data_IF_689315083457
#
_entry.id   IF_689315083457
#
_cell.length_a   1.000
_cell.length_b   1.000
_cell.length_c   1.000
_cell.angle_alpha   90.00
_cell.angle_beta   90.00
_cell.angle_gamma   90.00
#
_symmetry.space_group_name_H-M   'P 1'
#
loop_
_entity.id
_entity.type
_entity.pdbx_description
1 polymer ?
#
# COMPACT_ATOMS: atom_id res chain seq x y z
N UNK A 1 -34.89 28.54 -1.04
CA UNK A 1 -35.12 27.28 -1.04
C UNK A 1 -33.48 26.69 -1.58
N UNK A 2 -33.12 26.78 -0.69
CA UNK A 2 -31.33 26.22 -1.06
C UNK A 2 -31.34 25.41 -1.45
N UNK A 3 -30.74 24.81 -2.78
CA UNK A 3 -30.57 23.89 -3.41
C UNK A 3 -29.16 23.22 -3.21
N UNK A 4 -29.47 22.00 -1.84
CA UNK A 4 -28.42 21.48 -1.23
C UNK A 4 -27.52 20.47 -2.65
N UNK A 5 -27.01 20.99 -3.36
CA UNK A 5 -26.20 20.07 -4.62
C UNK A 5 -25.57 18.63 -3.62
N UNK A 6 -25.95 17.87 -3.70
CA UNK A 6 -25.13 16.61 -3.06
C UNK A 6 -23.82 16.28 -3.57
N UNK A 7 -22.69 17.19 -3.49
CA UNK A 7 -21.64 16.96 -4.29
C UNK A 7 -21.51 15.38 -3.52
N UNK A 8 -21.08 14.35 -5.14
CA UNK A 8 -20.80 13.52 -4.82
C UNK A 8 -19.91 13.49 -4.60
N UNK A 9 -19.50 13.08 -2.93
CA UNK A 9 -18.18 12.68 -2.87
C UNK A 9 -17.18 11.75 -3.65
N UNK A 10 -16.30 12.23 -5.12
CA UNK A 10 -15.80 10.91 -5.59
C UNK A 10 -15.28 9.99 -4.44
N UNK A 11 -15.42 8.92 -4.85
CA UNK A 11 -15.02 7.44 -3.99
C UNK A 11 -13.59 7.52 -4.68
N UNK A 12 -12.26 8.16 -3.94
CA UNK A 12 -10.91 8.24 -4.14
C UNK A 12 -10.75 6.90 -3.44
N UNK A 13 -10.18 5.77 -4.52
CA UNK A 13 -9.69 4.37 -3.95
C UNK A 13 -8.31 4.33 -4.08
N UNK A 14 -7.26 4.07 -2.36
CA UNK A 14 -6.22 3.87 -2.65
C UNK A 14 -5.91 2.67 -2.22
N UNK A 15 -5.00 1.63 -2.84
CA UNK A 15 -4.31 0.64 -2.03
C UNK A 15 -3.21 0.85 -2.14
N UNK A 16 -3.15 -0.30 -0.94
CA UNK A 16 -1.60 0.09 0.07
C UNK A 16 -1.55 -1.36 0.38
N UNK A 17 0.09 -1.31 -0.03
CA UNK A 17 0.89 -2.56 0.39
C UNK A 17 1.91 -2.36 1.78
N UNK A 18 1.47 -3.06 2.77
CA UNK A 18 1.84 -2.76 3.88
C UNK A 18 2.95 -4.38 4.20
N UNK A 19 4.21 -4.39 4.74
CA UNK A 19 4.82 -5.16 5.16
C UNK A 19 5.67 -5.04 6.64
N UNK A 20 5.89 -5.73 7.58
CA UNK A 20 6.17 -5.59 8.16
C UNK A 20 7.35 -7.55 8.58
N UNK A 21 8.16 -7.12 9.31
CA UNK A 21 8.71 -8.21 9.85
C UNK A 21 7.84 -9.16 11.16
N UNK A 22 8.21 -10.47 11.01
CA UNK A 22 7.09 -11.39 12.45
C UNK A 22 7.17 -10.37 13.66
N UNK A 23 8.05 -9.76 13.99
CA UNK A 23 8.27 -9.18 15.66
C UNK A 23 7.64 -7.89 15.57
N UNK A 24 7.23 -7.39 14.27
CA UNK A 24 6.83 -6.13 14.09
C UNK A 24 7.65 -5.02 14.38
N UNK A 25 9.20 -4.73 14.90
CA UNK A 25 9.68 -3.71 14.48
C UNK A 25 10.65 -3.33 13.68
N UNK A 26 10.32 -3.66 12.63
CA UNK A 26 10.71 -3.50 11.31
C UNK A 26 9.81 -3.58 10.27
N UNK A 27 9.21 -2.09 9.69
CA UNK A 27 8.61 -1.98 8.76
C UNK A 27 8.66 -1.83 7.32
N UNK A 28 8.32 -1.97 6.40
CA UNK A 28 8.65 -2.00 4.70
C UNK A 28 7.92 -0.15 4.63
N UNK A 29 8.15 0.42 3.91
CA UNK A 29 7.90 1.78 3.22
C UNK A 29 6.29 1.31 2.72
N UNK A 30 5.63 1.58 2.88
CA UNK A 30 4.35 1.27 2.12
C UNK A 30 3.98 1.71 1.13
N UNK A 31 3.90 1.18 -0.05
CA UNK A 31 3.62 1.25 -1.63
C UNK A 31 2.25 1.80 -1.57
N UNK A 32 1.78 2.89 -2.35
CA UNK A 32 0.77 3.54 -2.48
C UNK A 32 0.14 3.05 -3.73
N UNK A 33 -0.55 2.86 -3.93
CA UNK A 33 -1.37 2.72 -5.48
C UNK A 33 -2.73 3.32 -5.42
N UNK A 34 -2.84 4.53 -6.99
CA UNK A 34 -4.38 5.15 -6.66
C UNK A 34 -4.49 5.51 -8.57
N UNK A 35 -5.80 5.72 -8.81
CA UNK A 35 -6.06 6.09 -9.62
C UNK A 35 -5.41 7.74 -10.67
N UNK A 36 -4.98 8.07 -9.83
CA UNK A 36 -4.60 9.27 -10.28
C UNK A 36 -3.40 9.54 -10.29
N UNK A 37 -2.52 10.23 -11.13
CA UNK A 37 -1.06 10.17 -10.59
C UNK A 37 -0.64 11.70 -9.69
N UNK A 38 -1.91 12.37 -9.59
CA UNK A 38 -2.15 13.23 -8.46
C UNK A 38 -3.62 13.14 -7.80
N UNK A 39 -4.05 12.66 -7.29
CA UNK A 39 -4.83 12.55 -6.20
C UNK A 39 -5.19 13.71 -5.86
N UNK A 40 -6.45 13.95 -5.87
CA UNK A 40 -7.19 15.02 -5.03
C UNK A 40 -7.04 14.99 -3.99
N UNK A 41 -7.17 13.78 -3.05
CA UNK A 41 -6.75 13.93 -1.54
C UNK A 41 -5.13 14.17 -0.94
N UNK A 42 -4.56 14.63 -1.99
CA UNK A 42 -3.27 15.05 -1.57
C UNK A 42 -3.01 16.38 -1.96
N UNK A 43 -4.01 17.29 -2.74
CA UNK A 43 -3.84 18.37 -3.51
C UNK A 43 -3.13 19.21 -2.11
N UNK A 44 -2.77 19.01 -0.47
CA UNK A 44 -2.92 19.58 0.19
C UNK A 44 -1.75 18.87 0.55
N UNK A 45 -1.10 17.78 0.27
CA UNK A 45 -0.19 17.14 1.40
C UNK A 45 1.04 17.63 0.08
N UNK A 46 2.25 18.06 1.06
CA UNK A 46 3.69 18.58 0.21
C UNK A 46 4.06 17.88 -0.83
N UNK A 47 3.79 16.48 -0.13
CA UNK A 47 4.62 15.70 -1.05
C UNK A 47 3.62 14.48 -1.27
N UNK A 48 3.53 13.32 -2.48
CA UNK A 48 3.21 12.02 -2.47
C UNK A 48 3.94 10.83 -1.49
N UNK A 49 3.65 10.10 -1.47
CA UNK A 49 4.48 8.83 -0.29
C UNK A 49 5.58 8.35 -1.87
N UNK A 50 6.64 8.02 -0.62
CA UNK A 50 7.97 8.18 -2.23
C UNK A 50 7.57 6.88 -2.83
N UNK A 51 6.79 6.46 -2.23
CA UNK A 51 6.34 5.13 -3.15
C UNK A 51 4.74 5.30 -3.75
N UNK A 52 4.65 6.02 -4.46
CA UNK A 52 3.20 6.18 -5.17
C UNK A 52 3.31 5.66 -6.55
N UNK A 53 2.13 5.20 -6.67
CA UNK A 53 1.85 4.02 -8.36
C UNK A 53 0.62 4.51 -8.38
N UNK A 54 0.63 5.25 -9.76
CA UNK A 54 -0.79 5.05 -10.85
C UNK A 54 -1.64 4.09 -11.46
N UNK A 55 -2.48 3.70 -11.30
CA UNK A 55 -3.49 2.90 -12.29
C UNK A 55 -4.02 3.27 -12.06
N UNK A 56 -5.30 3.22 -13.04
CA UNK A 56 -6.39 3.58 -13.76
C UNK A 56 -7.66 2.72 -12.70
N UNK A 57 -7.47 1.88 -11.95
CA UNK A 57 -8.64 1.24 -11.13
C UNK A 57 -7.91 0.84 -9.90
N UNK A 58 -7.01 1.78 -9.89
CA UNK A 58 -6.50 1.54 -8.58
C UNK A 58 -6.10 0.60 -7.51
N UNK A 59 -5.55 -0.59 -8.56
CA UNK A 59 -5.65 -2.06 -7.61
C UNK A 59 -3.88 -1.90 -8.44
N UNK A 60 -3.28 -3.28 -7.18
CA UNK A 60 -2.10 -3.93 -7.61
C UNK A 60 -2.05 -4.45 -8.59
N UNK A 61 -1.01 -4.10 -9.39
CA UNK A 61 -0.96 -5.38 -10.35
C UNK A 61 0.82 -6.03 -10.75
N UNK A 62 0.71 -7.10 -11.45
CA UNK A 62 2.06 -7.92 -11.63
C UNK A 62 3.08 -7.00 -11.61
N UNK A 63 2.95 -5.73 -12.53
CA UNK A 63 3.78 -5.01 -13.26
C UNK A 63 4.49 -3.88 -11.91
N UNK A 64 3.53 -3.58 -11.27
CA UNK A 64 3.80 -2.50 -10.35
C UNK A 64 4.15 -3.92 -8.99
N UNK A 65 3.61 -4.90 -8.64
CA UNK A 65 4.47 -5.53 -7.50
C UNK A 65 6.05 -6.31 -8.36
N UNK A 66 6.23 -6.49 -9.54
CA UNK A 66 7.53 -6.85 -10.08
C UNK A 66 8.81 -5.59 -9.82
N UNK A 67 7.89 -4.65 -10.03
CA UNK A 67 9.14 -3.24 -9.67
C UNK A 67 9.28 -3.05 -7.92
N UNK A 68 8.27 -3.38 -7.19
CA UNK A 68 8.31 -2.85 -5.90
C UNK A 68 9.05 -4.40 -5.16
N UNK A 69 9.08 -5.50 -5.55
CA UNK A 69 9.89 -6.40 -5.02
C UNK A 69 11.29 -6.52 -5.52
N UNK A 70 11.47 -5.72 -7.00
CA UNK A 70 12.97 -5.65 -7.19
C UNK A 70 13.55 -4.34 -6.70
N UNK A 71 12.81 -3.52 -6.38
CA UNK A 71 13.69 -2.43 -5.08
C UNK A 71 14.07 -2.61 -3.81
N UNK A 72 12.89 -3.57 -3.41
CA UNK A 72 13.51 -4.42 -2.01
C UNK A 72 14.57 -5.16 -2.03
N UNK A 73 14.73 -6.42 -3.26
CA UNK A 73 15.69 -7.36 -3.34
C UNK A 73 16.95 -6.38 -3.50
N UNK A 74 17.03 -5.31 -4.41
CA UNK A 74 18.15 -4.70 -4.22
C UNK A 74 18.29 -3.77 -2.92
N UNK A 75 17.67 -3.70 -2.35
CA UNK A 75 17.48 -2.65 -0.70
C UNK A 75 18.42 -4.21 -0.17
N UNK A 76 17.73 -5.66 0.10
CA UNK A 76 18.77 -6.09 1.29
C UNK A 76 19.36 -6.73 0.77
N UNK A 77 19.77 -7.00 -0.46
CA UNK A 77 20.88 -7.39 -1.37
C UNK A 77 22.04 -6.67 -0.93
N UNK A 78 22.21 -5.01 -1.06
CA UNK A 78 22.76 -4.16 -0.26
C UNK A 78 23.14 -4.49 1.25
N UNK A 79 21.96 -4.64 1.89
CA UNK A 79 22.49 -5.08 2.81
C UNK A 79 22.79 -6.52 3.44
N UNK A 80 23.02 -7.16 2.32
CA UNK A 80 23.74 -8.87 2.90
C UNK A 80 22.82 -9.25 3.73
N UNK A 81 21.47 -9.01 3.57
CA UNK A 81 20.19 -10.06 4.56
C UNK A 81 19.50 -10.93 2.84
N UNK A 82 19.43 -12.22 3.15
CA UNK A 82 18.07 -12.63 2.89
C UNK A 82 16.91 -12.52 3.62
N UNK A 83 15.59 -12.86 2.87
CA UNK A 83 14.56 -12.35 3.34
C UNK A 83 13.67 -13.29 2.92
N UNK A 84 12.61 -13.91 3.00
CA UNK A 84 11.15 -14.72 2.90
C UNK A 84 10.51 -13.45 3.26
N UNK A 85 9.34 -13.49 1.67
CA UNK A 85 8.58 -12.79 1.78
C UNK A 85 7.15 -13.75 1.71
N UNK A 86 6.04 -13.64 2.61
CA UNK A 86 4.97 -14.00 3.02
C UNK A 86 3.94 -13.16 2.26
N UNK A 87 2.69 -13.84 1.30
CA UNK A 87 2.13 -13.14 0.86
C UNK A 87 1.20 -14.07 0.37
N UNK A 88 -0.37 -13.51 0.00
CA UNK A 88 -1.41 -14.13 0.29
C UNK A 88 -1.46 -15.08 -1.28
N UNK A 89 -2.43 -16.18 -1.61
CA UNK A 89 -2.25 -16.60 -2.78
C UNK A 89 -3.02 -15.77 -3.97
N UNK A 90 -2.59 -14.67 -4.20
CA UNK A 90 -2.84 -13.76 -5.20
C UNK A 90 -2.34 -13.74 -6.82
N UNK A 91 -2.48 -14.03 -7.77
CA UNK A 91 -1.99 -14.06 -9.43
C UNK A 91 -1.23 -13.05 -9.21
N UNK A 92 -1.62 -12.05 -8.80
CA UNK A 92 -0.52 -10.71 -8.89
C UNK A 92 0.95 -10.78 -8.35
N UNK A 93 0.74 -11.50 -7.12
CA UNK A 93 1.91 -11.51 -6.17
C UNK A 93 2.57 -12.60 -7.01
N UNK A 94 3.24 -12.95 -8.23
CA UNK A 94 4.01 -14.02 -8.46
C UNK A 94 5.45 -13.66 -8.04
N UNK A 95 6.42 -14.99 -8.48
CA UNK A 95 7.94 -14.07 -7.96
C UNK A 95 8.21 -13.65 -9.44
N UNK A 96 9.42 -12.47 -9.20
CA UNK A 96 9.76 -12.27 -10.37
C UNK A 96 11.15 -12.96 -10.63
N UNK A 97 11.54 -12.94 -11.65
CA UNK A 97 12.68 -13.52 -12.28
C UNK A 97 14.19 -13.06 -11.82
N UNK A 98 15.15 -13.84 -11.00
CA UNK A 98 16.19 -12.78 -10.89
C UNK A 98 16.21 -12.63 -9.51
N UNK A 99 15.57 -12.81 -8.96
CA UNK A 99 15.68 -12.54 -7.07
C UNK A 99 17.32 -12.89 -6.78
N UNK A 100 18.02 -12.02 -5.39
CA UNK A 100 19.12 -12.32 -5.24
C UNK A 100 19.21 -12.33 -3.57
N UNK A 101 18.16 -11.82 -3.17
CA UNK A 101 17.93 -11.84 -1.74
C UNK A 101 16.82 -11.91 -0.98
N UNK A 102 15.63 -12.04 -1.87
CA UNK A 102 14.20 -12.34 -1.75
C UNK A 102 13.63 -13.60 -1.98
N UNK A 103 12.75 -14.31 -1.08
CA UNK A 103 12.52 -15.30 -1.37
C UNK A 103 10.80 -14.69 -1.37
N UNK A 104 9.82 -15.67 -2.24
CA UNK A 104 8.76 -14.99 -1.97
C UNK A 104 7.81 -16.43 -1.80
N UNK A 105 7.32 -16.69 -0.49
CA UNK A 105 6.08 -17.39 -0.24
C UNK A 105 4.83 -17.44 -0.21
N UNK A 106 4.29 -17.87 -0.99
CA UNK A 106 3.05 -18.09 -1.54
C UNK A 106 2.13 -18.67 -0.11
N UNK A 107 0.84 -18.26 0.41
CA UNK A 107 0.34 -18.83 1.59
C UNK A 107 -0.64 -19.53 0.86
N UNK A 108 -1.43 -20.83 1.14
CA UNK A 108 -2.15 -21.91 0.82
C UNK A 108 -3.37 -21.03 0.23
N UNK A 109 -4.28 -21.36 -0.46
CA UNK A 109 -5.81 -21.00 -0.86
C UNK A 109 -6.51 -21.58 0.57
N UNK A 110 -7.13 -20.45 1.18
CA UNK A 110 -8.13 -20.60 2.65
C UNK A 110 -7.46 -20.54 3.81
N UNK A 111 -6.00 -19.93 3.99
CA UNK A 111 -5.27 -19.58 4.80
C UNK A 111 -5.74 -17.74 5.21
N UNK A 112 -6.37 -17.40 4.44
CA UNK A 112 -6.43 -15.90 4.53
C UNK A 112 -6.90 -14.93 5.93
N UNK A 113 -7.66 -15.62 6.93
CA UNK A 113 -8.09 -15.02 7.55
C UNK A 113 -7.28 -15.33 9.15
N UNK A 114 -6.72 -16.11 9.48
CA UNK A 114 -5.80 -16.75 10.57
C UNK A 114 -4.25 -16.06 10.66
N UNK A 115 -3.67 -16.47 9.34
CA UNK A 115 -2.27 -15.52 8.94
C UNK A 115 -2.37 -14.69 8.98
N UNK A 116 -2.95 -13.56 8.47
CA UNK A 116 -2.79 -12.30 8.18
C UNK A 116 -2.60 -11.77 9.38
N UNK A 117 -1.40 -11.87 9.61
CA UNK A 117 -1.07 -10.28 11.25
C UNK A 117 -1.70 -9.49 11.18
N UNK A 118 -1.33 -9.16 9.38
CA UNK A 118 -1.77 -7.42 9.35
C UNK A 118 -3.81 -7.37 9.24
N UNK A 119 -3.82 -8.31 9.61
CA UNK A 119 -5.58 -8.20 9.62
C UNK A 119 -6.49 -7.81 10.58
N UNK A 120 -5.32 -8.51 11.53
CA UNK A 120 -5.50 -8.26 13.15
C UNK A 120 -5.75 -7.05 13.94
N UNK A 121 -6.20 -6.43 13.38
CA UNK A 121 -6.22 -4.80 13.80
C UNK A 121 -4.79 -3.46 13.14
N UNK A 122 -4.28 -4.36 13.00
CA UNK A 122 -3.24 -3.49 12.31
C UNK A 122 -3.60 -2.20 10.85
N UNK A 123 -4.29 -3.38 9.54
CA UNK A 123 -4.88 -2.74 9.09
C UNK A 123 -5.99 -1.69 9.32
N UNK A 124 -6.73 -2.04 10.09
CA UNK A 124 -8.03 -1.02 10.94
C UNK A 124 -7.76 0.24 10.85
N UNK A 125 -6.82 -0.11 12.16
CA UNK A 125 -5.41 1.35 12.91
C UNK A 125 -5.09 1.96 11.81
N UNK A 126 -4.55 1.58 10.77
CA UNK A 126 -3.57 2.46 10.04
C UNK A 126 -4.83 2.74 8.77
N UNK A 127 -6.03 2.36 8.43
CA UNK A 127 -6.88 3.28 7.29
C UNK A 127 -7.88 4.13 8.80
N UNK A 128 -7.83 4.13 9.82
CA UNK A 128 -8.02 5.07 10.66
C UNK A 128 -7.45 6.43 10.84
N UNK A 129 -5.78 6.11 11.03
CA UNK A 129 -5.07 6.95 10.81
C UNK A 129 -4.84 7.98 9.55
N UNK A 130 -4.46 6.89 8.56
CA UNK A 130 -4.83 7.72 6.72
C UNK A 130 -5.85 8.47 6.67
N UNK A 131 -6.81 7.79 6.95
CA UNK A 131 -8.26 8.75 6.74
C UNK A 131 -8.40 10.08 7.73
N UNK A 132 -7.77 10.09 8.83
CA UNK A 132 -7.73 11.54 9.91
C UNK A 132 -7.02 12.61 9.05
N UNK A 133 -5.28 12.06 8.51
CA UNK A 133 -4.19 12.73 8.32
C UNK A 133 -4.61 13.31 6.48
N UNK A 134 -5.14 12.50 6.04
CA UNK A 134 -5.29 12.46 4.27
C UNK A 134 -6.75 13.80 4.32
N UNK A 135 -7.76 13.49 4.96
CA UNK A 135 -8.92 14.45 5.53
C UNK A 135 -8.69 15.75 6.57
N UNK A 136 -7.38 15.99 7.17
CA UNK A 136 -6.94 17.04 7.76
C UNK A 136 -6.53 18.44 7.14
N UNK A 137 -6.13 17.69 6.08
CA UNK A 137 -5.91 18.99 4.95
C UNK A 137 -6.55 19.79 4.33
N UNK A 138 -8.10 19.65 4.80
CA UNK A 138 -9.07 20.20 4.31
C UNK A 138 -9.53 20.92 5.67
N UNK A 139 -9.06 21.27 6.56
CA UNK A 139 -9.75 21.66 8.04
C UNK A 139 -8.58 22.96 8.12
N UNK A 140 -7.87 23.42 7.32
CA UNK A 140 -6.98 24.68 7.99
C UNK A 140 -7.27 25.84 6.52
N UNK A 141 -7.97 26.44 6.65
CA UNK A 141 -8.10 27.69 5.68
C UNK A 141 -9.69 28.33 5.79
N UNK A 142 -9.98 28.47 7.40
CA UNK A 142 -11.19 28.96 7.89
C UNK A 142 -10.88 30.09 9.54
N UNK A 143 -10.39 30.89 9.27
CA UNK A 143 -9.40 31.43 10.41
C UNK A 143 -8.73 32.80 10.01
#
# INVERSE_FOLDING_TARGET
GEKCTSEKASKQILTLLLGANISGNEKLKPLVTGKSRKPRCFKNVKSLPDEYEANSNAWMTTTIWGRHIRKLDSQFSRQKRNVAIIVDNCATHNQPKNLKAIEIVSLPPNVTAFLQLLDEGIIRDFKRKYKKNACKGHDKSIG
#
